data_IF_709151383245
#
_entry.id   IF_709151383245
#
_cell.length_a   1.000
_cell.length_b   1.000
_cell.length_c   1.000
_cell.angle_alpha   90.00
_cell.angle_beta   90.00
_cell.angle_gamma   90.00
#
_symmetry.space_group_name_H-M   'P 1'
#
loop_
_entity.id
_entity.type
_entity.pdbx_description
1 polymer ?
#
# COMPACT_ATOMS: atom_id res chain seq x y z
N UNK A 1 -75.39 -30.58 -8.03
CA UNK A 1 -74.40 -28.98 -7.22
C UNK A 1 -73.80 -29.47 -6.39
N UNK A 2 -72.13 -29.32 -6.70
CA UNK A 2 -71.12 -29.96 -6.20
C UNK A 2 -70.39 -28.18 -6.04
N UNK A 3 -70.66 -28.06 -4.48
CA UNK A 3 -69.84 -26.57 -4.19
C UNK A 3 -68.29 -27.06 -4.37
N UNK A 4 -67.12 -26.50 -5.00
CA UNK A 4 -65.87 -26.49 -4.63
C UNK A 4 -65.60 -25.60 -3.87
N UNK A 5 -65.24 -26.03 -2.59
CA UNK A 5 -64.69 -25.40 -1.28
C UNK A 5 -62.73 -25.19 -1.47
N UNK A 6 -62.49 -24.04 -2.03
CA UNK A 6 -61.39 -23.47 -2.18
C UNK A 6 -60.57 -23.71 -0.94
N UNK A 7 -59.50 -24.52 -1.28
CA UNK A 7 -58.23 -24.66 0.02
C UNK A 7 -57.23 -23.63 -0.26
N UNK A 8 -57.35 -22.74 0.34
CA UNK A 8 -56.23 -21.67 0.15
C UNK A 8 -55.10 -22.35 0.98
N UNK A 9 -54.11 -22.58 0.49
CA UNK A 9 -52.66 -22.76 0.90
C UNK A 9 -51.85 -21.67 1.56
N UNK A 10 -52.38 -21.48 2.62
CA UNK A 10 -50.91 -20.10 3.62
C UNK A 10 -49.97 -20.89 3.61
N UNK A 11 -48.99 -20.20 2.50
CA UNK A 11 -47.40 -20.52 2.35
C UNK A 11 -46.97 -19.63 3.57
N UNK A 12 -46.62 -20.23 4.47
CA UNK A 12 -46.11 -19.63 5.72
C UNK A 12 -44.26 -19.35 4.89
N UNK A 13 -43.84 -17.98 5.02
CA UNK A 13 -42.34 -17.74 4.77
C UNK A 13 -41.24 -18.48 5.87
N UNK A 14 -40.65 -19.50 5.19
CA UNK A 14 -40.00 -19.99 6.38
C UNK A 14 -38.62 -18.93 6.53
N UNK A 15 -38.91 -18.26 7.53
CA UNK A 15 -37.73 -17.45 7.58
C UNK A 15 -36.49 -18.63 8.46
N UNK A 16 -35.66 -18.36 7.30
CA UNK A 16 -34.33 -19.23 8.14
C UNK A 16 -33.93 -18.29 9.17
N UNK A 17 -33.35 -18.78 10.35
CA UNK A 17 -32.60 -18.20 11.21
C UNK A 17 -31.47 -17.59 10.85
N UNK A 18 -31.21 -16.29 10.62
CA UNK A 18 -29.88 -15.60 11.26
C UNK A 18 -28.92 -15.78 12.15
N UNK A 19 -28.81 -16.72 12.66
CA UNK A 19 -28.10 -17.59 13.32
C UNK A 19 -26.48 -18.33 13.22
N UNK A 20 -25.94 -17.52 11.65
CA UNK A 20 -24.78 -17.70 11.41
C UNK A 20 -23.83 -16.81 11.70
N UNK A 21 -23.77 -15.79 12.37
CA UNK A 21 -22.88 -14.75 12.48
C UNK A 21 -22.39 -14.31 13.86
N UNK A 22 -22.67 -14.89 14.98
CA UNK A 22 -22.32 -15.09 16.03
C UNK A 22 -21.04 -15.64 16.69
N UNK A 23 -20.30 -16.70 15.43
CA UNK A 23 -19.21 -17.79 15.52
C UNK A 23 -18.33 -17.75 14.65
N UNK A 24 -18.28 -16.54 13.55
CA UNK A 24 -16.82 -15.86 13.09
C UNK A 24 -16.03 -15.66 13.79
N UNK A 25 -14.83 -16.29 13.23
CA UNK A 25 -14.16 -16.97 12.15
C UNK A 25 -14.37 -18.75 12.42
N UNK A 26 -15.30 -19.50 11.90
CA UNK A 26 -15.34 -20.51 12.33
C UNK A 26 -14.84 -21.59 11.43
N UNK A 27 -13.86 -20.88 10.52
CA UNK A 27 -13.03 -22.11 9.79
C UNK A 27 -11.52 -21.47 9.66
N UNK A 28 -10.44 -21.70 8.95
CA UNK A 28 -9.67 -21.21 8.80
C UNK A 28 -9.42 -19.80 7.47
N UNK A 29 -8.72 -19.10 8.08
CA UNK A 29 -8.29 -17.36 7.32
C UNK A 29 -7.57 -17.14 6.19
N UNK A 30 -7.48 -16.82 5.15
CA UNK A 30 -6.64 -16.84 3.85
C UNK A 30 -6.24 -15.58 3.46
N UNK A 31 -5.08 -14.69 3.97
CA UNK A 31 -4.61 -13.23 3.68
C UNK A 31 -4.01 -13.33 2.37
N UNK A 32 -4.26 -12.94 1.37
CA UNK A 32 -3.89 -12.75 -0.16
C UNK A 32 -2.85 -11.79 -0.24
N UNK A 33 -1.84 -12.13 -0.57
CA UNK A 33 -0.45 -10.94 -0.44
C UNK A 33 -0.56 -11.27 -2.15
N UNK A 34 -0.40 -10.05 -2.95
CA UNK A 34 -0.76 -9.80 -4.29
C UNK A 34 1.44 -9.49 -4.93
N UNK A 35 2.29 -9.98 -4.00
CA UNK A 35 3.36 -9.69 -4.53
C UNK A 35 4.27 -11.38 -4.33
N UNK A 36 5.66 -10.78 -4.60
CA UNK A 36 6.24 -12.01 -4.88
C UNK A 36 6.65 -12.52 -2.75
N UNK A 37 6.92 -13.81 -1.85
CA UNK A 37 7.31 -14.06 -0.93
C UNK A 37 8.63 -13.41 -0.68
N UNK A 38 8.92 -12.94 0.62
CA UNK A 38 10.59 -12.84 0.81
C UNK A 38 10.41 -10.77 1.00
N UNK A 39 9.69 -10.39 0.64
CA UNK A 39 9.61 -8.71 0.42
C UNK A 39 8.95 -8.47 1.90
N UNK A 40 9.40 -7.03 2.19
CA UNK A 40 9.27 -6.31 3.28
C UNK A 40 8.17 -6.39 3.84
N UNK A 41 7.20 -6.64 2.84
CA UNK A 41 5.71 -6.21 3.10
C UNK A 41 4.82 -7.40 3.60
N UNK A 42 5.45 -8.96 2.42
CA UNK A 42 5.36 -10.35 3.01
C UNK A 42 5.66 -10.50 4.46
N UNK A 43 6.57 -10.01 4.77
CA UNK A 43 7.37 -10.62 6.07
C UNK A 43 5.97 -9.27 7.18
N UNK A 44 5.72 -8.24 6.85
CA UNK A 44 4.45 -7.73 8.09
C UNK A 44 3.37 -8.50 7.60
N UNK A 45 3.28 -9.56 6.57
CA UNK A 45 1.67 -10.10 6.13
C UNK A 45 1.76 -11.27 7.04
N UNK A 46 3.30 -11.86 7.48
CA UNK A 46 3.15 -13.20 7.75
C UNK A 46 3.05 -12.97 8.96
N UNK A 47 3.84 -12.06 9.42
CA UNK A 47 4.09 -11.20 11.19
C UNK A 47 2.66 -10.96 12.24
N UNK A 48 2.01 -10.19 11.18
CA UNK A 48 0.24 -9.98 11.61
C UNK A 48 -0.52 -11.44 11.38
N UNK A 49 -0.07 -12.44 10.10
CA UNK A 49 -1.27 -13.65 10.38
C UNK A 49 -0.68 -14.29 11.68
N UNK A 50 0.48 -14.07 12.14
CA UNK A 50 1.30 -15.15 13.26
C UNK A 50 0.07 -14.03 14.94
N UNK A 51 0.17 -12.81 14.65
CA UNK A 51 -0.53 -12.32 15.85
C UNK A 51 -2.08 -12.60 15.74
N UNK A 52 -2.87 -12.48 14.57
CA UNK A 52 -3.78 -12.78 14.68
C UNK A 52 -4.62 -13.97 15.00
N UNK A 53 -3.81 -15.21 15.28
CA UNK A 53 -4.10 -16.32 15.20
C UNK A 53 -4.99 -16.51 16.72
N UNK A 54 -4.04 -15.84 17.45
CA UNK A 54 -4.76 -16.85 18.92
C UNK A 54 -5.74 -15.95 19.05
N UNK A 55 -6.29 -14.31 18.69
CA UNK A 55 -7.06 -14.06 18.47
C UNK A 55 -8.09 -14.10 18.04
N UNK A 56 -8.04 -14.47 16.98
CA UNK A 56 -9.22 -14.97 16.07
C UNK A 56 -9.28 -16.47 16.38
N UNK A 57 -9.03 -17.24 17.43
CA UNK A 57 -8.48 -18.67 17.40
C UNK A 57 -8.76 -19.31 16.08
N UNK A 58 -8.68 -19.02 15.26
CA UNK A 58 -8.22 -19.75 14.11
C UNK A 58 -6.97 -19.54 13.27
N UNK A 59 -6.62 -20.83 12.17
CA UNK A 59 -5.52 -20.79 11.64
C UNK A 59 -5.71 -19.26 10.84
N UNK A 60 -4.81 -18.34 10.36
CA UNK A 60 -4.44 -17.68 9.39
C UNK A 60 -3.10 -17.53 8.91
N UNK A 61 -3.36 -17.89 7.35
CA UNK A 61 -2.11 -17.79 6.47
C UNK A 61 -2.05 -17.29 5.19
N UNK A 62 -1.28 -16.82 5.10
CA UNK A 62 -0.39 -16.03 4.12
C UNK A 62 -0.03 -16.80 2.54
N UNK A 63 -1.04 -16.11 1.28
CA UNK A 63 -0.96 -16.97 0.08
C UNK A 63 -0.35 -15.93 -0.75
N UNK A 64 1.07 -16.01 -1.29
CA UNK A 64 1.32 -14.83 -2.63
C UNK A 64 0.50 -15.59 -3.80
N UNK A 65 -0.38 -14.15 -4.31
CA UNK A 65 -0.07 -13.79 -5.90
C UNK A 65 -0.29 -12.92 -6.48
N UNK A 66 1.20 -13.19 -6.72
CA UNK A 66 2.02 -11.95 -7.54
C UNK A 66 1.14 -11.68 -8.79
N UNK A 67 1.17 -10.83 -9.56
CA UNK A 67 1.79 -10.57 -11.07
C UNK A 67 1.08 -9.26 -11.11
N UNK A 68 1.34 -8.55 -12.01
CA UNK A 68 0.90 -6.87 -12.99
C UNK A 68 0.44 -5.41 -11.99
N UNK A 69 1.18 -5.35 -10.94
CA UNK A 69 1.34 -5.08 -9.87
C UNK A 69 0.65 -5.19 -8.55
N UNK A 70 0.47 -6.09 -8.79
CA UNK A 70 -0.37 -6.63 -7.57
C UNK A 70 -2.21 -6.64 -7.91
N UNK A 71 -2.32 -6.90 -9.17
CA UNK A 71 -3.98 -6.46 -9.67
C UNK A 71 -4.05 -7.79 -9.43
N UNK A 72 -3.48 -9.42 -10.22
CA UNK A 72 -3.87 -10.23 -10.18
C UNK A 72 -4.27 -10.99 -8.93
N UNK A 73 -3.54 -10.78 -7.55
CA UNK A 73 -4.37 -11.16 -6.04
C UNK A 73 -5.00 -10.42 -5.84
N UNK A 74 -5.17 -8.76 -5.81
CA UNK A 74 -6.73 -8.43 -5.77
C UNK A 74 -7.61 -8.45 -6.45
N UNK A 75 -7.56 -8.70 -7.79
CA UNK A 75 -8.74 -9.21 -8.74
C UNK A 75 -9.08 -10.90 -7.99
N UNK A 76 -8.13 -11.37 -7.51
CA UNK A 76 -8.71 -12.47 -6.97
C UNK A 76 -9.45 -12.80 -5.77
N UNK A 77 -9.26 -11.76 -5.02
CA UNK A 77 -10.23 -11.25 -3.56
C UNK A 77 -11.61 -10.65 -3.81
N UNK A 78 -11.40 -9.33 -5.22
CA UNK A 78 -12.38 -8.59 -5.16
C UNK A 78 -13.68 -10.03 -5.37
N UNK A 79 -13.74 -10.87 -6.29
CA UNK A 79 -14.33 -12.24 -6.69
C UNK A 79 -14.19 -13.13 -5.88
N UNK A 80 -14.02 -13.25 -5.01
CA UNK A 80 -14.21 -14.32 -3.71
C UNK A 80 -15.45 -13.60 -2.75
N UNK A 81 -16.00 -14.75 -1.81
CA UNK A 81 -17.09 -14.65 -1.10
C UNK A 81 -16.27 -13.79 -0.01
N UNK A 82 -18.46 -12.49 0.06
CA UNK A 82 -17.72 -11.56 1.20
C UNK A 82 -17.77 -11.99 2.58
N UNK A 83 -17.10 -13.00 2.64
CA UNK A 83 -17.67 -13.91 4.49
C UNK A 83 -16.53 -13.47 5.09
N UNK A 84 -15.38 -12.95 4.74
CA UNK A 84 -14.50 -12.53 5.87
C UNK A 84 -13.19 -13.23 5.71
N UNK A 85 -13.42 -14.69 5.20
CA UNK A 85 -12.14 -15.64 5.11
C UNK A 85 -11.13 -15.43 4.08
N UNK A 86 -11.64 -14.46 3.04
CA UNK A 86 -10.80 -14.12 1.93
C UNK A 86 -9.77 -12.78 2.89
N UNK A 87 -8.79 -12.38 3.46
CA UNK A 87 -8.68 -10.57 3.39
C UNK A 87 -7.34 -10.68 2.12
N UNK A 88 -7.54 -9.70 1.85
CA UNK A 88 -6.36 -8.54 0.90
C UNK A 88 -5.34 -8.13 2.37
N UNK A 89 -4.35 -8.19 1.54
CA UNK A 89 -3.09 -7.31 2.37
C UNK A 89 -2.64 -7.04 1.22
N UNK A 90 -2.52 -5.44 1.58
CA UNK A 90 -1.64 -4.57 0.08
C UNK A 90 -1.79 -3.48 0.63
N UNK A 91 -0.89 -2.62 -0.66
CA UNK A 91 -0.55 -1.25 -0.03
C UNK A 91 -2.06 -0.63 -0.92
N UNK A 92 -2.22 0.89 -0.19
CA UNK A 92 -3.75 1.82 -1.17
C UNK A 92 -3.95 1.57 -2.12
N UNK A 93 -2.50 2.11 -2.61
CA UNK A 93 -2.66 1.66 -4.41
C UNK A 93 -3.81 0.71 -5.13
N UNK A 94 -4.04 -0.04 -4.51
CA UNK A 94 -5.18 -1.15 -4.54
C UNK A 94 -6.31 -0.33 -5.03
N UNK A 95 -6.94 0.59 -4.66
CA UNK A 95 -7.76 1.65 -4.94
C UNK A 95 -8.00 2.84 -5.01
N UNK A 96 -6.34 3.34 -5.31
CA UNK A 96 -5.89 4.66 -5.36
C UNK A 96 -5.16 5.06 -6.89
N UNK A 97 -4.66 3.62 -7.53
CA UNK A 97 -4.04 3.84 -8.28
C UNK A 97 -4.64 2.91 -9.31
N UNK A 98 -4.79 1.37 -8.98
CA UNK A 98 -4.81 0.27 -10.09
C UNK A 98 -6.26 0.48 -10.81
N UNK A 99 -7.23 1.00 -10.04
CA UNK A 99 -8.60 1.54 -11.13
C UNK A 99 -8.42 2.22 -12.42
N UNK A 100 -7.31 3.03 -12.33
CA UNK A 100 -6.77 4.30 -13.17
C UNK A 100 -5.78 3.77 -14.01
N UNK A 101 -5.08 2.82 -13.51
CA UNK A 101 -3.51 2.98 -14.40
C UNK A 101 -4.20 1.34 -14.86
N UNK A 102 -5.14 0.68 -14.36
CA UNK A 102 -5.34 -1.04 -15.37
C UNK A 102 -6.98 -0.66 -15.12
N UNK A 103 -7.88 -0.26 -15.76
CA UNK A 103 -8.85 -0.13 -15.68
C UNK A 103 -9.88 -1.62 -16.78
N UNK A 104 -8.73 -2.40 -17.02
CA UNK A 104 -9.15 -3.52 -17.73
C UNK A 104 -9.55 -4.65 -16.56
N UNK A 105 -8.83 -4.57 -15.55
CA UNK A 105 -9.14 -5.34 -14.22
C UNK A 105 -10.40 -5.20 -13.76
N UNK A 106 -11.18 -4.24 -13.87
CA UNK A 106 -12.50 -4.03 -13.52
C UNK A 106 -12.51 -3.67 -11.80
N UNK A 107 -11.24 -3.31 -11.42
CA UNK A 107 -11.22 -2.51 -10.13
C UNK A 107 -11.84 -1.28 -9.86
N UNK A 108 -12.28 -0.90 -8.81
CA UNK A 108 -12.81 0.20 -8.48
C UNK A 108 -12.22 0.77 -7.59
N UNK A 109 -12.02 2.32 -7.08
CA UNK A 109 -11.85 3.18 -5.49
C UNK A 109 -12.91 2.03 -4.37
N UNK A 110 -14.12 1.70 -4.70
CA UNK A 110 -15.06 1.16 -3.74
C UNK A 110 -14.79 -0.66 -3.74
N UNK A 111 -14.06 -1.38 -4.55
CA UNK A 111 -14.13 -2.81 -4.39
C UNK A 111 -13.97 -3.13 -3.17
N UNK A 112 -13.12 -2.56 -2.51
CA UNK A 112 -12.57 -2.91 -0.83
C UNK A 112 -13.18 -2.19 -0.01
N UNK A 113 -13.38 -2.68 1.44
CA UNK A 113 -13.83 -1.90 2.55
C UNK A 113 -11.94 -1.98 3.22
N UNK A 114 -11.39 -0.91 3.73
CA UNK A 114 -10.43 -0.86 4.39
C UNK A 114 -10.39 -1.61 5.92
N UNK A 115 -9.75 -2.11 6.47
CA UNK A 115 -10.08 -2.83 8.04
C UNK A 115 -8.93 -2.56 9.11
N UNK A 116 -7.72 -2.10 8.98
CA UNK A 116 -6.74 -1.18 9.44
C UNK A 116 -5.58 -0.79 9.03
N UNK A 117 -4.76 -0.35 8.94
CA UNK A 117 -3.72 0.25 8.31
C UNK A 117 -2.67 -0.92 9.37
N UNK A 118 -1.36 -1.01 8.20
CA UNK A 118 -0.56 -1.86 9.02
C UNK A 118 0.64 -1.12 8.95
N UNK A 119 1.04 -0.87 7.55
CA UNK A 119 2.39 -0.42 7.41
C UNK A 119 2.31 0.79 7.02
N UNK A 120 3.09 1.68 6.85
CA UNK A 120 3.12 2.92 5.97
C UNK A 120 5.07 2.92 5.86
N UNK A 121 4.91 3.23 4.70
CA UNK A 121 6.49 2.96 3.73
C UNK A 121 6.86 4.64 3.31
N UNK A 122 7.88 5.24 4.00
CA UNK A 122 8.73 6.87 3.79
C UNK A 122 9.25 6.20 1.94
N UNK A 123 8.97 6.99 1.13
CA UNK A 123 9.50 7.13 0.22
C UNK A 123 11.21 7.96 0.36
N UNK A 124 12.33 8.02 -0.79
CA UNK A 124 13.45 8.99 -0.31
C UNK A 124 14.13 9.00 -1.54
N UNK A 125 14.74 10.00 -1.81
CA UNK A 125 15.95 10.03 -3.06
C UNK A 125 16.98 9.66 -2.70
N UNK A 126 18.09 9.45 -3.54
CA UNK A 126 18.91 9.32 -3.19
C UNK A 126 20.36 9.39 -4.54
N UNK A 127 21.23 9.67 -4.22
CA UNK A 127 22.60 9.69 -5.05
C UNK A 127 23.77 9.01 -4.38
N UNK A 128 24.53 9.13 -5.79
CA UNK A 128 25.55 8.05 -4.93
C UNK A 128 26.41 9.41 -4.02
N UNK A 129 27.33 8.48 -3.22
CA UNK A 129 28.47 9.29 -2.13
C UNK A 129 28.65 10.73 -2.50
N UNK A 130 29.35 10.84 -3.95
CA UNK A 130 30.20 11.68 -4.37
C UNK A 130 29.61 12.72 -5.20
N UNK A 131 28.19 12.31 -5.40
CA UNK A 131 27.42 13.72 -6.30
C UNK A 131 27.83 15.08 -5.63
N UNK A 132 27.39 16.20 -6.76
CA UNK A 132 27.60 17.38 -6.36
C UNK A 132 26.28 17.39 -5.81
N UNK A 133 25.24 16.78 -5.85
CA UNK A 133 24.21 17.06 -5.32
C UNK A 133 24.00 16.69 -4.16
N UNK A 134 23.34 17.78 -2.98
CA UNK A 134 23.06 17.48 -1.56
C UNK A 134 22.22 17.22 -0.99
N UNK A 135 21.01 18.05 -1.60
CA UNK A 135 19.70 18.47 -1.55
C UNK A 135 18.58 18.50 -2.71
N UNK A 136 17.54 18.73 -2.27
CA UNK A 136 16.51 19.16 -3.44
C UNK A 136 16.76 20.14 -3.98
N UNK A 137 17.54 21.13 -3.44
CA UNK A 137 17.63 22.49 -4.24
C UNK A 137 18.87 22.70 -5.34
N UNK A 138 19.53 21.47 -4.75
CA UNK A 138 20.78 21.23 -5.50
C UNK A 138 20.45 20.60 -6.67
N UNK A 139 19.09 19.27 -6.67
CA UNK A 139 19.03 18.77 -7.38
C UNK A 139 18.30 19.84 -8.76
N UNK A 140 17.47 20.61 -8.04
CA UNK A 140 16.41 21.21 -8.82
C UNK A 140 17.48 22.08 -9.33
N UNK A 141 18.55 22.93 -9.15
CA UNK A 141 19.31 23.41 -9.60
C UNK A 141 20.13 23.04 -10.64
N UNK A 142 20.13 22.15 -10.58
CA UNK A 142 21.41 20.76 -11.66
C UNK A 142 20.67 20.76 -13.05
N UNK A 143 18.69 20.12 -12.42
CA UNK A 143 17.35 19.82 -13.12
C UNK A 143 17.56 21.17 -14.19
N UNK A 144 17.52 22.38 -13.69
CA UNK A 144 17.13 23.26 -14.51
C UNK A 144 18.62 23.94 -15.47
N UNK A 145 19.56 23.50 -14.98
CA UNK A 145 20.39 23.73 -15.72
C UNK A 145 20.72 22.87 -17.14
N UNK A 146 19.98 22.01 -17.04
CA UNK A 146 20.33 20.44 -17.83
C UNK A 146 18.63 20.26 -18.11
N UNK A 147 17.56 20.57 -18.59
CA UNK A 147 16.55 20.19 -18.35
C UNK A 147 16.40 18.64 -19.44
N UNK A 148 15.85 17.93 -18.46
CA UNK A 148 16.04 16.68 -19.19
C UNK A 148 17.06 15.52 -19.08
N UNK A 149 18.35 16.19 -18.67
CA UNK A 149 19.43 15.05 -19.17
C UNK A 149 19.86 14.26 -17.77
N UNK A 150 19.63 14.89 -16.56
CA UNK A 150 19.42 14.02 -15.64
C UNK A 150 18.66 12.98 -15.87
N UNK A 151 18.76 11.78 -15.10
CA UNK A 151 18.17 10.65 -15.36
C UNK A 151 17.91 9.91 -13.49
N UNK A 152 16.61 9.77 -13.58
CA UNK A 152 16.03 8.83 -12.45
C UNK A 152 15.53 7.52 -11.94
N UNK A 153 16.01 6.53 -11.63
CA UNK A 153 14.90 5.31 -11.12
C UNK A 153 13.94 5.19 -10.27
N UNK A 154 13.24 4.05 -10.84
CA UNK A 154 11.70 3.62 -9.87
C UNK A 154 11.78 2.51 -10.29
N UNK A 155 10.56 1.76 -8.99
CA UNK A 155 10.21 0.48 -9.77
C UNK A 155 9.41 0.00 -10.99
N UNK A 156 9.22 1.13 -11.86
CA UNK A 156 8.42 1.41 -12.72
C UNK A 156 7.33 2.27 -12.86
N UNK A 157 6.47 2.49 -13.91
CA UNK A 157 5.77 3.84 -14.37
C UNK A 157 4.80 3.48 -13.18
N UNK A 158 4.00 4.24 -12.73
CA UNK A 158 2.84 4.52 -11.78
C UNK A 158 3.35 3.99 -9.77
N UNK A 159 4.39 3.44 -10.16
CA UNK A 159 4.57 3.21 -8.85
C UNK A 159 5.13 4.24 -8.08
N UNK A 160 4.96 3.91 -6.48
CA UNK A 160 5.15 5.43 -5.51
C UNK A 160 6.29 6.16 -5.49
N UNK A 161 7.60 5.44 -5.85
CA UNK A 161 8.58 6.09 -5.92
C UNK A 161 8.49 7.16 -7.51
N UNK A 162 7.76 6.74 -8.69
CA UNK A 162 7.81 7.56 -9.63
C UNK A 162 6.51 8.08 -9.66
N UNK A 163 5.46 8.33 -8.78
CA UNK A 163 4.46 9.24 -8.27
C UNK A 163 5.34 10.44 -7.31
N UNK A 164 5.53 10.03 -6.82
CA UNK A 164 6.77 10.92 -5.53
C UNK A 164 8.02 11.38 -6.54
N UNK A 165 7.93 11.42 -7.47
CA UNK A 165 9.03 12.14 -8.31
C UNK A 165 8.42 12.82 -9.05
N UNK A 166 7.48 12.65 -9.64
CA UNK A 166 6.41 13.32 -10.72
C UNK A 166 5.80 14.73 -10.05
N UNK A 167 5.36 14.54 -8.79
CA UNK A 167 5.14 15.64 -8.02
C UNK A 167 6.00 16.36 -7.51
N UNK A 168 7.45 15.93 -7.22
CA UNK A 168 8.81 16.54 -6.68
C UNK A 168 9.06 17.63 -7.96
N UNK A 169 8.68 16.90 -9.64
CA UNK A 169 8.96 17.63 -10.57
C UNK A 169 8.63 18.62 -10.90
N UNK A 170 6.80 18.87 -10.73
CA UNK A 170 5.88 19.44 -10.70
C UNK A 170 6.18 20.60 -9.98
N UNK A 171 6.16 20.09 -8.42
CA UNK A 171 6.58 21.32 -7.68
C UNK A 171 7.80 22.20 -7.70
N UNK A 172 8.86 21.13 -8.22
CA UNK A 172 10.30 22.04 -8.81
C UNK A 172 10.10 22.85 -9.66
N UNK A 173 9.45 22.15 -10.88
CA UNK A 173 9.56 22.82 -12.11
C UNK A 173 10.71 22.76 -12.22
N UNK A 174 10.95 21.46 -12.31
CA UNK A 174 12.02 20.31 -12.88
C UNK A 174 11.68 19.02 -14.10
N UNK A 175 12.70 19.02 -14.75
CA UNK A 175 13.06 17.64 -16.01
C UNK A 175 14.11 17.08 -15.78
N UNK A 176 13.44 15.29 -15.46
CA UNK A 176 14.09 14.34 -15.64
C UNK A 176 13.85 13.27 -16.63
N UNK A 177 15.06 12.61 -17.06
CA UNK A 177 14.52 11.43 -17.49
C UNK A 177 14.29 10.13 -16.86
N UNK A 178 13.27 9.53 -17.03
CA UNK A 178 12.67 8.55 -15.82
C UNK A 178 13.34 6.99 -16.76
N UNK A 179 13.60 6.08 -15.99
CA UNK A 179 14.31 4.96 -16.13
C UNK A 179 13.64 3.31 -15.53
N UNK A 180 12.70 2.96 -15.82
CA UNK A 180 12.07 2.35 -15.08
C UNK A 180 13.12 0.65 -14.26
N UNK A 181 12.82 0.13 -13.39
CA UNK A 181 13.28 -0.97 -13.41
C UNK A 181 12.56 -1.76 -12.00
N UNK A 182 12.81 -3.03 -11.74
CA UNK A 182 12.23 -4.27 -11.08
C UNK A 182 12.10 -3.81 -9.91
N UNK A 183 12.90 -3.29 -9.31
CA UNK A 183 13.47 -3.54 -7.43
C UNK A 183 14.53 -2.27 -7.27
N UNK A 184 13.63 -1.95 -5.93
CA UNK A 184 15.09 -0.69 -5.21
C UNK A 184 16.33 -1.37 -5.30
N UNK A 185 16.72 -2.74 -4.80
CA UNK A 185 18.21 -2.88 -5.58
C UNK A 185 18.84 -2.43 -6.52
N UNK A 186 18.35 -2.84 -7.43
CA UNK A 186 19.00 -2.42 -9.17
C UNK A 186 18.53 -1.03 -9.41
N UNK A 187 17.86 -0.08 -8.65
CA UNK A 187 17.51 1.45 -8.88
C UNK A 187 19.56 2.00 -8.48
N UNK A 188 19.52 1.40 -6.92
CA UNK A 188 21.00 1.71 -6.08
C UNK A 188 22.13 1.03 -6.76
N UNK A 189 21.91 0.06 -7.28
CA UNK A 189 23.26 -0.07 -7.94
C UNK A 189 23.68 0.70 -9.15
N UNK A 190 22.57 1.01 -10.11
CA UNK A 190 22.86 1.95 -11.26
C UNK A 190 23.05 3.54 -10.66
N UNK A 191 22.61 3.69 -9.90
CA UNK A 191 22.85 5.33 -8.67
C UNK A 191 24.52 4.98 -8.47
N UNK A 192 24.59 3.95 -7.59
CA UNK A 192 26.08 3.79 -7.24
C UNK A 192 27.12 3.61 -8.39
N UNK A 193 26.77 2.81 -9.56
CA UNK A 193 27.76 2.87 -10.62
C UNK A 193 27.72 3.67 -11.56
N UNK A 194 27.08 5.08 -11.48
CA UNK A 194 26.85 6.32 -11.83
C UNK A 194 26.21 6.28 -13.32
N UNK A 195 25.41 5.07 -13.46
CA UNK A 195 24.52 5.00 -14.75
C UNK A 195 23.31 5.57 -14.50
N UNK A 196 23.00 5.88 -13.32
CA UNK A 196 22.11 6.82 -13.01
C UNK A 196 22.16 8.11 -12.06
N UNK A 197 21.61 9.05 -11.98
CA UNK A 197 22.19 10.30 -11.25
C UNK A 197 20.99 10.59 -10.04
N UNK A 198 20.15 9.80 -10.09
CA UNK A 198 19.10 9.99 -8.95
C UNK A 198 18.22 8.77 -8.99
N UNK A 199 18.19 8.02 -7.76
CA UNK A 199 17.08 6.75 -7.40
C UNK A 199 15.86 6.97 -5.96
N UNK A 200 15.07 6.66 -6.99
CA UNK A 200 13.48 7.09 -5.53
C UNK A 200 13.11 5.69 -5.78
N UNK A 201 13.57 5.11 -4.02
CA UNK A 201 12.78 3.93 -3.57
C UNK A 201 11.53 4.20 -2.25
N UNK A 202 12.14 2.90 -2.20
CA UNK A 202 11.51 2.64 -0.37
C UNK A 202 12.47 2.83 0.16
N UNK A 203 12.36 3.77 1.52
CA UNK A 203 13.50 4.17 2.08
C UNK A 203 14.19 3.22 2.93
N UNK A 204 13.11 2.13 3.33
CA UNK A 204 13.74 0.81 4.18
C UNK A 204 14.60 -0.03 3.23
N UNK A 205 14.82 0.38 1.78
CA UNK A 205 16.06 -0.66 1.10
C UNK A 205 16.95 0.07 1.36
N UNK A 206 17.17 0.96 1.79
CA UNK A 206 18.65 1.94 2.57
C UNK A 206 19.07 2.34 3.92
N UNK A 207 17.96 0.87 4.29
CA UNK A 207 18.40 0.61 5.76
C UNK A 207 20.45 0.25 5.92
N UNK A 208 20.77 0.65 6.56
CA UNK A 208 22.10 0.10 6.80
C UNK A 208 23.10 0.48 5.46
N UNK A 209 22.94 1.18 4.65
CA UNK A 209 23.95 1.15 3.32
C UNK A 209 24.55 2.56 4.03
N UNK A 210 25.65 2.68 3.39
CA UNK A 210 26.96 3.98 3.27
C UNK A 210 27.54 3.78 2.42
N UNK A 211 26.97 3.60 0.95
CA UNK A 211 27.29 3.34 -0.16
C UNK A 211 26.55 4.41 -1.07
N UNK A 212 25.01 4.98 -0.46
CA UNK A 212 24.37 6.10 -1.24
C UNK A 212 24.33 7.19 -0.25
N UNK A 213 23.54 8.57 -0.91
CA UNK A 213 23.34 9.14 -0.09
C UNK A 213 22.06 9.87 0.02
N UNK A 214 21.07 9.68 0.38
CA UNK A 214 19.93 9.74 0.75
C UNK A 214 19.90 12.02 0.66
N UNK A 215 18.77 12.43 -0.13
CA UNK A 215 18.71 13.53 -0.28
C UNK A 215 17.94 14.08 0.75
N UNK A 216 16.29 13.22 0.94
CA UNK A 216 15.18 13.38 1.58
C UNK A 216 14.63 12.25 1.88
N UNK A 217 13.21 12.46 2.62
CA UNK A 217 12.74 11.30 3.01
C UNK A 217 11.24 11.95 2.29
N UNK A 218 10.27 11.40 1.99
CA UNK A 218 8.95 11.77 1.09
C UNK A 218 7.77 11.58 2.81
N UNK A 219 8.26 11.92 3.74
CA UNK A 219 7.06 12.03 4.83
C UNK A 219 6.63 13.66 5.75
N UNK A 220 6.02 13.13 6.83
CA UNK A 220 5.32 14.27 6.84
C UNK A 220 6.44 14.89 8.17
N UNK A 221 7.35 14.06 8.81
CA UNK A 221 8.07 13.74 9.51
C UNK A 221 9.31 13.15 9.25
N UNK A 222 11.03 13.72 9.61
CA UNK A 222 12.12 13.00 9.41
C UNK A 222 11.76 11.41 9.92
N UNK A 223 12.04 10.47 9.10
CA UNK A 223 12.04 9.01 9.97
C UNK A 223 12.66 8.58 10.98
N UNK A 224 12.41 8.28 12.20
CA UNK A 224 13.27 7.65 13.48
C UNK A 224 14.86 6.59 13.40
N UNK A 225 14.64 6.00 12.02
CA UNK A 225 16.03 5.50 11.75
C UNK A 225 16.77 6.11 10.63
N UNK A 226 16.18 7.43 10.49
CA UNK A 226 17.46 8.19 9.54
C UNK A 226 16.95 9.58 9.95
N UNK A 227 17.51 10.28 11.21
CA UNK A 227 16.91 11.07 12.09
C UNK A 227 17.94 12.61 10.83
N UNK A 228 19.08 11.99 10.56
CA UNK A 228 19.62 13.03 9.56
C UNK A 228 19.12 13.01 8.32
N UNK A 229 18.13 12.73 7.84
CA UNK A 229 17.87 12.86 6.59
C UNK A 229 16.59 13.88 6.54
N UNK A 230 16.59 15.08 6.06
CA UNK A 230 15.66 15.93 5.98
C UNK A 230 14.69 15.45 5.58
N UNK A 231 13.07 16.37 5.48
CA UNK A 231 12.07 15.92 5.23
C UNK A 231 12.03 17.11 3.29
N UNK A 232 10.90 16.51 2.42
CA UNK A 232 11.32 17.52 1.62
C UNK A 232 10.31 18.76 1.66
N UNK A 233 9.49 19.07 2.67
CA UNK A 233 8.61 19.73 3.29
C UNK A 233 9.53 20.88 3.94
N UNK A 234 10.51 20.27 4.99
CA UNK A 234 11.57 20.81 5.11
C UNK A 234 12.35 22.15 4.83
N UNK A 235 13.02 21.36 2.91
CA UNK A 235 13.46 21.47 2.15
C UNK A 235 12.76 22.89 1.19
N UNK A 236 11.11 22.91 1.76
CA UNK A 236 10.63 23.87 1.21
C UNK A 236 9.50 23.14 -0.19
N UNK A 237 9.30 21.80 -0.41
CA UNK A 237 8.67 21.38 -1.32
C UNK A 237 7.58 20.40 -0.59
N UNK A 238 6.40 20.68 -0.89
CA UNK A 238 5.22 20.08 -0.62
C UNK A 238 5.05 18.97 -1.47
N UNK A 239 5.85 17.83 -1.07
CA UNK A 239 5.37 16.42 -1.58
C UNK A 239 5.09 15.47 -0.65
N UNK A 240 4.48 14.74 -0.19
CA UNK A 240 3.95 13.80 0.21
C UNK A 240 3.40 12.50 -0.31
N UNK A 241 4.02 11.71 -1.23
CA UNK A 241 3.74 10.23 -1.83
C UNK A 241 3.30 9.18 -0.47
N UNK A 242 1.50 9.31 -0.58
CA UNK A 242 1.47 8.50 0.40
C UNK A 242 1.88 6.72 0.25
N UNK A 243 2.45 5.79 0.41
CA UNK A 243 2.88 4.46 0.52
C UNK A 243 2.49 3.76 1.57
N UNK A 244 0.96 3.94 2.24
CA UNK A 244 0.37 3.00 3.07
C UNK A 244 -0.38 1.70 3.01
N UNK A 245 -0.64 1.28 3.97
CA UNK A 245 -1.40 -0.14 3.71
C UNK A 245 -1.98 -1.00 4.59
N UNK A 246 -2.67 -2.10 4.32
CA UNK A 246 -2.89 -3.04 5.49
C UNK A 246 -4.03 -4.13 4.83
N UNK A 247 -4.94 -3.93 6.03
CA UNK A 247 -6.27 -5.13 5.53
C UNK A 247 -7.14 -4.46 4.69
N UNK A 248 -7.62 -5.22 3.73
CA UNK A 248 -8.73 -5.15 3.27
C UNK A 248 -9.69 -6.33 2.90
N UNK A 249 -11.10 -6.10 2.85
CA UNK A 249 -11.79 -7.50 2.33
C UNK A 249 -12.85 -6.85 1.15
N UNK A 250 -13.40 -7.64 0.28
CA UNK A 250 -14.59 -7.28 -0.08
C UNK A 250 -14.95 -6.46 0.21
N UNK A 251 -16.06 -4.89 -0.60
CA UNK A 251 -16.93 -4.32 -0.28
C UNK A 251 -18.48 -4.39 0.43
N UNK A 252 -18.92 -5.48 0.17
CA UNK A 252 -19.94 -6.43 0.71
C UNK A 252 -19.61 -7.02 1.72
N UNK A 253 -18.48 -7.34 2.42
CA UNK A 253 -18.72 -7.91 3.80
C UNK A 253 -19.23 -7.26 4.83
N UNK A 254 -19.92 -8.02 5.72
CA UNK A 254 -21.69 -7.72 6.79
C UNK A 254 -20.32 -6.90 7.76
N UNK A 255 -20.80 -6.36 8.23
CA UNK A 255 -20.58 -4.97 9.18
C UNK A 255 -19.79 -6.45 10.73
N UNK A 256 -20.61 -6.54 11.19
CA UNK A 256 -20.46 -8.09 11.74
C UNK A 256 -18.89 -8.41 12.18
N UNK A 257 -18.99 -9.49 10.71
CA UNK A 257 -17.10 -9.53 10.07
C UNK A 257 -16.19 -8.26 10.32
N UNK A 258 -16.02 -7.49 9.54
CA UNK A 258 -15.59 -6.29 9.25
C UNK A 258 -14.93 -5.63 11.18
N UNK A 259 -15.85 -5.78 11.44
CA UNK A 259 -15.81 -4.89 13.23
C UNK A 259 -14.65 -6.13 13.84
N UNK A 260 -15.12 -7.21 13.41
CA UNK A 260 -14.29 -8.42 14.08
C UNK A 260 -13.05 -8.60 13.42
N UNK A 261 -12.86 -8.22 12.44
CA UNK A 261 -11.06 -8.46 11.94
C UNK A 261 -10.42 -6.94 12.30
N UNK A 262 -11.44 -5.94 12.46
CA UNK A 262 -10.56 -4.44 13.07
C UNK A 262 -10.41 -4.99 14.36
N UNK A 263 -11.17 -5.49 15.21
CA UNK A 263 -10.92 -5.37 16.46
C UNK A 263 -9.22 -6.32 17.04
N UNK A 264 -9.46 -7.44 16.03
CA UNK A 264 -8.58 -8.22 16.25
C UNK A 264 -7.00 -7.59 15.47
N UNK A 265 -6.78 -6.94 14.06
CA UNK A 265 -6.32 -6.33 13.84
C UNK A 265 -5.41 -4.99 14.46
N UNK A 266 -6.23 -5.00 15.24
CA UNK A 266 -5.53 -3.18 16.46
C UNK A 266 -4.71 -3.82 17.18
N UNK A 267 -5.32 -5.08 18.03
CA UNK A 267 -4.62 -5.79 19.30
C UNK A 267 -3.18 -6.48 18.40
N UNK A 268 -3.32 -6.98 17.15
CA UNK A 268 -2.12 -7.82 16.70
C UNK A 268 -1.38 -6.84 15.75
N UNK A 269 -1.88 -5.59 15.33
CA UNK A 269 -0.85 -4.29 15.22
C UNK A 269 -0.09 -3.76 16.31
N UNK A 270 -0.31 -3.82 17.80
CA UNK A 270 0.13 -3.27 18.72
C UNK A 270 0.93 -4.36 19.31
N UNK A 271 0.55 -5.51 18.80
CA UNK A 271 1.48 -6.81 19.98
C UNK A 271 2.99 -6.43 20.17
N UNK A 272 3.74 -6.78 20.79
CA UNK A 272 5.47 -7.00 20.80
C UNK A 272 5.71 -7.27 19.48
N UNK A 273 5.95 -8.58 19.47
CA UNK A 273 5.87 -9.16 18.10
C UNK A 273 5.55 -8.86 16.65
N UNK A 274 4.87 -7.54 16.33
CA UNK A 274 4.34 -6.82 15.32
C UNK A 274 4.79 -5.73 15.35
N UNK A 275 5.34 -4.78 16.34
CA UNK A 275 5.98 -3.94 16.78
C UNK A 275 7.24 -4.42 16.35
N UNK A 276 7.83 -5.43 16.64
CA UNK A 276 9.34 -5.94 16.49
C UNK A 276 9.52 -5.98 14.93
N UNK A 277 8.50 -6.68 14.10
CA UNK A 277 8.53 -6.98 12.61
C UNK A 277 8.38 -5.61 12.30
N UNK A 278 7.50 -4.67 12.26
CA UNK A 278 7.35 -3.37 11.99
C UNK A 278 8.95 -3.13 11.79
N UNK A 279 9.15 -2.34 13.18
CA UNK A 279 10.83 -1.80 13.22
C UNK A 279 11.96 -2.34 12.64
N UNK A 280 12.09 -3.89 12.36
CA UNK A 280 13.11 -4.76 11.60
C UNK A 280 12.92 -4.04 10.02
N UNK A 281 11.72 -4.32 9.87
CA UNK A 281 10.64 -3.52 8.46
C UNK A 281 11.05 -2.30 8.03
N UNK A 282 11.73 -1.48 9.21
CA UNK A 282 12.14 0.51 9.12
C UNK A 282 10.70 0.73 8.81
N UNK A 283 9.76 0.56 9.53
CA UNK A 283 8.53 0.82 9.60
C UNK A 283 8.52 2.34 10.53
N UNK A 284 7.97 3.53 10.11
CA UNK A 284 7.93 4.65 10.76
C UNK A 284 6.92 4.43 11.83
N UNK A 285 6.47 5.67 13.10
CA UNK A 285 5.97 5.27 14.11
C UNK A 285 4.51 5.17 13.70
N UNK A 286 4.14 6.07 12.45
CA UNK A 286 2.46 5.83 12.60
C UNK A 286 2.39 5.30 11.31
N UNK A 287 3.14 3.89 11.87
CA UNK A 287 2.80 2.79 10.14
C UNK A 287 1.08 2.47 10.95
N UNK A 288 0.39 2.36 11.67
CA UNK A 288 -0.75 1.87 12.30
C UNK A 288 -1.80 2.97 12.62
N UNK A 289 -2.95 2.40 11.99
CA UNK A 289 -4.32 3.01 11.78
C UNK A 289 -5.54 2.59 11.96
N UNK A 290 -6.68 2.77 13.18
CA UNK A 290 -7.92 1.95 12.74
C UNK A 290 -8.91 2.15 11.30
N UNK A 291 -9.68 1.56 11.52
CA UNK A 291 -10.37 1.76 10.42
C UNK A 291 -11.16 3.18 10.15
N UNK A 292 -11.52 3.27 10.60
CA UNK A 292 -12.11 4.92 10.21
C UNK A 292 -10.84 5.95 10.13
N UNK A 293 -9.65 5.94 10.37
CA UNK A 293 -8.55 6.46 9.88
C UNK A 293 -8.22 6.05 8.84
N UNK A 294 -7.98 4.83 9.06
CA UNK A 294 -7.72 4.44 7.34
C UNK A 294 -8.49 4.59 6.26
N UNK A 295 -9.83 4.52 6.28
CA UNK A 295 -10.87 4.65 5.40
C UNK A 295 -10.90 6.32 5.09
N UNK A 296 -10.46 7.53 5.99
CA UNK A 296 -10.31 8.42 5.78
C UNK A 296 -8.81 9.31 4.64
N UNK A 297 -7.88 8.21 5.33
CA UNK A 297 -6.71 8.61 4.72
C UNK A 297 -7.01 7.66 3.29
N UNK A 298 -7.51 6.66 2.93
CA UNK A 298 -7.33 6.47 1.48
C UNK A 298 -8.39 6.68 0.83
N UNK A 299 -9.26 8.07 1.39
CA UNK A 299 -10.80 8.36 0.41
C UNK A 299 -9.21 9.73 0.07
N UNK A 300 -8.77 10.86 0.33
CA UNK A 300 -7.56 11.74 0.55
C UNK A 300 -6.68 11.12 -0.76
N UNK A 301 -6.34 9.86 -0.26
CA UNK A 301 -5.24 9.66 -1.23
C UNK A 301 -5.68 9.07 -2.65
N UNK A 302 -7.28 8.72 -2.61
CA UNK A 302 -7.64 8.41 -3.90
C UNK A 302 -8.24 9.61 -4.82
N UNK A 303 -7.89 10.62 -3.91
CA UNK A 303 -8.69 12.07 -4.83
C UNK A 303 -7.18 12.42 -5.31
N UNK A 304 -6.37 12.57 -4.58
CA UNK A 304 -4.45 13.15 -4.65
C UNK A 304 -4.33 12.26 -6.13
N UNK A 305 -3.80 11.17 -5.77
CA UNK A 305 -3.21 10.01 -7.11
C UNK A 305 -4.23 10.09 -8.12
N UNK A 306 -5.89 10.05 -7.85
CA UNK A 306 -6.23 10.64 -9.02
C UNK A 306 -6.66 11.63 -10.24
N UNK A 307 -5.98 12.55 -9.32
CA UNK A 307 -5.36 14.08 -9.74
C UNK A 307 -4.49 13.87 -10.50
N UNK A 308 -3.25 12.96 -10.26
CA UNK A 308 -1.66 12.81 -10.06
C UNK A 308 -1.78 12.33 -11.74
N UNK A 309 -2.67 10.92 -12.05
CA UNK A 309 -2.54 10.06 -13.13
C UNK A 309 -3.58 10.91 -14.10
N UNK A 310 -4.42 11.28 -13.94
CA UNK A 310 -4.93 12.32 -14.87
C UNK A 310 -4.34 13.44 -15.29
N UNK A 311 -3.33 14.03 -14.51
CA UNK A 311 -2.16 14.77 -15.29
C UNK A 311 -0.96 14.22 -16.22
N UNK A 312 -1.05 12.99 -16.13
CA UNK A 312 0.20 12.48 -16.58
C UNK A 312 0.14 11.71 -17.65
N UNK A 313 0.73 11.88 -18.75
CA UNK A 313 0.95 11.23 -20.00
C UNK A 313 0.94 9.75 -19.73
N UNK A 314 0.23 8.78 -19.53
CA UNK A 314 0.37 6.93 -19.46
C UNK A 314 -0.11 7.01 -20.68
N UNK A 315 1.24 6.56 -21.59
CA UNK A 315 1.58 6.51 -23.02
C UNK A 315 2.29 4.67 -22.66
#
# INVERSE_FOLDING_TARGET
MVTRRQLAAAALPLALPALAQDNWPARPIQIVMPYPPGNAIDLLARSLANELQPLLRQTVTVINRDGAAGAVGSVSVARSAPDGYTVLFVPALVASVLPVSQASTGLRPDTFRPICQVFNNSMALLVKPDSPIRDLRGLQAAAAANPGRLTYGTLGVTSIPHLAMEQWMSTARAELTHVPFRGDGQVMTEVITGRLDVGSIVLGSAAGRNDVRLLTVFDSQRHPDFPDVPTAQEQGFDVLPASFGGLFVPAATPDAVAARLEEACVAAANSPGYRAAARNGNQPANYFLPRAEFARRLAQDIEIKGAQLRAMPLN
#
